data_IF_408218456462
#
_entry.id   IF_408218456462
#
_cell.length_a   1.000
_cell.length_b   1.000
_cell.length_c   1.000
_cell.angle_alpha   90.00
_cell.angle_beta   90.00
_cell.angle_gamma   90.00
#
_symmetry.space_group_name_H-M   'P 1'
#
loop_
_entity.id
_entity.type
_entity.pdbx_description
1 polymer ?
#
# COMPACT_ATOMS: atom_id res chain seq x y z
N UNK A 1 -26.60 -1.93 -4.71
CA UNK A 1 -26.09 -3.63 -4.38
C UNK A 1 -24.42 -3.21 -4.87
N UNK A 2 -24.00 -2.72 -4.67
CA UNK A 2 -22.50 -2.89 -5.21
C UNK A 2 -21.57 -3.89 -5.29
N UNK A 3 -21.36 -4.35 -6.28
CA UNK A 3 -21.16 -5.82 -6.24
C UNK A 3 -19.75 -6.30 -5.68
N UNK A 4 -19.59 -6.95 -4.92
CA UNK A 4 -18.80 -7.79 -3.99
C UNK A 4 -17.46 -7.75 -4.55
N UNK A 5 -17.38 -7.88 -6.13
CA UNK A 5 -16.06 -9.02 -6.88
C UNK A 5 -14.99 -7.41 -6.65
N UNK A 6 -15.39 -6.10 -6.41
CA UNK A 6 -13.94 -5.00 -6.69
C UNK A 6 -12.97 -4.70 -5.26
N UNK A 7 -13.62 -5.24 -4.20
CA UNK A 7 -13.67 -4.34 -2.53
C UNK A 7 -11.80 -5.60 -2.73
N UNK A 8 -10.95 -5.82 -3.71
CA UNK A 8 -9.81 -6.38 -2.72
C UNK A 8 -8.51 -5.66 -3.48
N UNK A 9 -7.97 -4.33 -3.20
CA UNK A 9 -7.46 -4.10 -4.01
C UNK A 9 -5.79 -3.99 -3.29
N UNK A 10 -4.85 -4.94 -4.39
CA UNK A 10 -3.19 -4.29 -3.61
C UNK A 10 -2.84 -3.80 -4.35
N UNK A 11 -1.63 -2.26 -4.14
CA UNK A 11 -1.05 -1.36 -4.79
C UNK A 11 -0.34 -2.06 -6.02
N UNK A 12 -0.01 -2.37 -6.12
CA UNK A 12 1.22 -3.53 -6.94
C UNK A 12 0.42 -4.37 -7.99
N UNK A 13 -0.77 -4.63 -7.99
CA UNK A 13 -1.43 -5.26 -9.19
C UNK A 13 -1.90 -4.48 -10.43
N UNK A 14 -1.57 -3.35 -10.38
CA UNK A 14 -2.27 -2.24 -11.53
C UNK A 14 -3.99 -2.70 -11.83
N UNK A 15 -4.66 -3.71 -11.34
CA UNK A 15 -6.00 -3.74 -11.16
C UNK A 15 -6.41 -2.66 -10.31
N UNK A 16 -6.35 -1.78 -10.59
CA UNK A 16 -6.48 -0.03 -9.88
C UNK A 16 -7.23 0.75 -11.04
N UNK A 17 -8.46 1.11 -11.41
CA UNK A 17 -8.75 1.71 -12.41
C UNK A 17 -8.26 2.85 -12.34
N UNK A 18 -7.82 3.53 -13.31
CA UNK A 18 -7.20 4.94 -13.31
C UNK A 18 -7.89 6.00 -12.23
N UNK A 19 -9.58 5.77 -12.17
CA UNK A 19 -10.20 6.51 -11.13
C UNK A 19 -10.21 5.92 -9.66
N UNK A 20 -9.21 4.70 -9.14
CA UNK A 20 -9.46 4.50 -8.08
C UNK A 20 -8.74 5.72 -7.29
N UNK A 21 -8.89 6.58 -7.02
CA UNK A 21 -8.97 7.72 -5.81
C UNK A 21 -7.95 7.17 -5.16
N UNK A 22 -6.55 7.43 -5.12
CA UNK A 22 -5.71 7.26 -4.10
C UNK A 22 -6.35 8.09 -2.86
N UNK A 23 -6.61 7.84 -1.40
CA UNK A 23 -8.10 7.63 -0.91
C UNK A 23 -8.18 9.40 -0.77
N UNK A 24 -9.30 9.97 -1.23
CA UNK A 24 -9.22 11.15 -0.58
C UNK A 24 -9.34 11.37 0.70
N UNK A 25 -9.43 10.55 1.53
CA UNK A 25 -9.97 10.35 2.91
C UNK A 25 -8.24 10.21 3.66
N UNK A 26 -7.18 9.35 2.64
CA UNK A 26 -5.98 9.58 3.21
C UNK A 26 -5.52 10.70 2.90
N UNK A 27 -5.38 11.61 1.97
CA UNK A 27 -4.89 12.35 1.85
C UNK A 27 -5.00 13.75 1.98
N UNK A 28 -6.25 14.04 3.02
CA UNK A 28 -7.16 14.14 3.77
C UNK A 28 -6.43 14.67 5.05
N UNK A 29 -6.41 13.27 5.44
CA UNK A 29 -5.97 13.17 6.77
C UNK A 29 -4.75 13.47 6.61
N UNK A 30 -3.67 13.33 6.10
CA UNK A 30 -2.26 13.32 5.80
C UNK A 30 -2.04 15.22 6.39
N UNK A 31 -3.11 15.91 5.13
CA UNK A 31 -3.26 17.17 4.97
C UNK A 31 -3.47 18.17 6.19
N UNK A 32 -4.16 17.00 6.96
CA UNK A 32 -4.86 18.03 8.70
C UNK A 32 -3.69 17.58 9.35
N UNK A 33 -3.53 16.28 9.03
CA UNK A 33 -1.85 16.01 10.21
C UNK A 33 -0.70 16.88 10.21
N UNK A 34 -0.38 17.34 8.59
CA UNK A 34 1.15 17.93 8.77
C UNK A 34 0.79 19.41 9.33
N UNK A 35 -0.86 20.01 9.19
CA UNK A 35 -0.98 21.48 9.99
C UNK A 35 -1.34 21.05 11.01
N UNK A 36 -1.78 19.91 11.48
CA UNK A 36 -2.75 20.39 13.29
C UNK A 36 -1.06 19.83 14.38
N UNK A 37 -0.51 18.82 13.38
CA UNK A 37 0.83 18.09 14.59
C UNK A 37 1.74 18.19 14.41
N UNK A 38 2.29 18.50 12.84
CA UNK A 38 3.49 18.78 12.50
C UNK A 38 3.85 20.77 12.50
N UNK A 39 2.54 21.24 12.84
CA UNK A 39 3.14 22.86 12.50
C UNK A 39 3.39 23.00 11.10
N UNK A 40 2.76 22.60 10.25
CA UNK A 40 2.89 23.03 8.38
C UNK A 40 2.17 24.00 8.60
N UNK A 41 2.42 25.19 7.42
CA UNK A 41 1.32 26.12 7.20
C UNK A 41 0.82 25.47 6.12
N UNK A 42 -0.64 26.04 5.69
CA UNK A 42 -1.57 25.24 4.46
C UNK A 42 -0.66 25.16 3.41
N UNK A 43 -0.59 26.38 2.94
CA UNK A 43 0.31 26.03 1.47
C UNK A 43 1.34 24.84 1.27
N UNK A 44 2.13 25.38 2.53
CA UNK A 44 3.48 24.02 2.39
C UNK A 44 2.55 22.66 2.85
N UNK A 45 1.48 22.39 3.65
CA UNK A 45 1.04 21.38 3.79
C UNK A 45 0.25 20.27 2.09
N UNK A 46 -0.45 21.55 1.61
CA UNK A 46 -0.76 21.43 0.34
C UNK A 46 0.13 21.00 -0.24
N UNK A 47 1.45 21.54 -0.92
CA UNK A 47 1.89 21.19 -1.35
C UNK A 47 2.87 19.65 -0.98
N UNK A 48 3.17 19.46 0.14
CA UNK A 48 4.14 18.33 0.72
C UNK A 48 2.34 17.08 0.20
N UNK A 49 1.54 17.34 0.52
CA UNK A 49 0.83 16.08 0.23
C UNK A 49 0.63 16.24 -1.47
N UNK A 50 0.12 17.41 -2.55
CA UNK A 50 -0.03 17.23 -3.48
C UNK A 50 1.06 16.42 -4.41
N UNK A 51 2.49 16.67 -4.01
CA UNK A 51 3.69 15.72 -4.66
C UNK A 51 3.88 14.77 -3.98
N UNK A 52 3.41 14.36 -3.15
CA UNK A 52 3.08 12.66 -2.57
C UNK A 52 1.73 12.10 -3.12
N UNK A 53 1.53 12.62 -3.42
CA UNK A 53 -0.08 11.87 -3.64
C UNK A 53 0.03 12.29 -5.71
N UNK A 54 0.81 12.87 -6.15
CA UNK A 54 0.88 13.24 -7.26
C UNK A 54 -0.38 14.07 -8.06
N UNK A 55 -0.88 14.78 -6.90
CA UNK A 55 -2.21 15.67 -7.48
C UNK A 55 -1.59 17.25 -7.42
N UNK A 56 -2.64 17.98 -8.57
CA UNK A 56 -2.96 19.15 -8.50
C UNK A 56 -3.21 20.19 -7.42
N UNK A 57 -1.97 21.21 -6.91
CA UNK A 57 -1.68 21.81 -5.93
C UNK A 57 -3.19 22.65 -5.56
N UNK A 58 -3.86 23.14 -7.16
CA UNK A 58 -5.19 23.89 -6.83
C UNK A 58 -5.93 22.94 -6.89
N UNK A 59 -6.06 22.12 -7.16
CA UNK A 59 -7.38 21.05 -6.91
C UNK A 59 -7.78 20.85 -5.84
N UNK A 60 -6.22 20.10 -4.86
CA UNK A 60 -6.24 19.81 -3.62
C UNK A 60 -7.04 21.12 -3.21
N UNK A 61 -6.37 21.84 -3.25
CA UNK A 61 -6.83 22.93 -2.38
C UNK A 61 -8.40 23.48 -2.59
N UNK A 62 -8.97 23.59 -3.52
CA UNK A 62 -10.18 23.80 -3.97
C UNK A 62 -11.49 22.59 -3.71
N UNK A 63 -10.69 21.17 -3.40
CA UNK A 63 -11.08 19.99 -2.96
C UNK A 63 -11.56 20.40 -1.22
N UNK A 64 -10.44 20.84 -0.62
CA UNK A 64 -10.09 21.17 0.67
C UNK A 64 -11.07 22.48 1.32
N UNK A 65 -11.12 23.65 0.39
CA UNK A 65 -12.16 24.55 0.33
C UNK A 65 -13.70 23.94 0.63
N UNK A 66 -14.07 23.56 -0.78
CA UNK A 66 -15.45 22.49 -1.03
C UNK A 66 -15.97 22.25 0.12
N UNK A 67 -15.29 21.09 0.24
CA UNK A 67 -15.34 20.17 2.00
C UNK A 67 -15.34 20.92 3.15
N UNK A 68 -14.76 22.06 3.12
CA UNK A 68 -14.97 23.43 3.98
C UNK A 68 -14.17 22.15 5.15
N UNK A 69 -12.94 21.87 4.73
CA UNK A 69 -11.65 21.07 5.58
C UNK A 69 -10.82 22.49 6.17
N UNK A 70 -10.66 23.47 5.06
CA UNK A 70 -9.97 24.76 5.72
C UNK A 70 -11.13 25.61 4.94
N UNK A 71 -10.89 27.01 5.67
CA UNK A 71 -11.81 27.93 5.69
C UNK A 71 -10.80 29.46 5.34
N UNK A 72 -11.21 30.19 4.85
CA UNK A 72 -10.45 31.32 4.20
C UNK A 72 -11.07 32.10 5.24
N UNK A 73 -10.23 32.93 6.49
CA UNK A 73 -10.19 34.17 6.90
C UNK A 73 -9.35 34.83 7.30
N UNK A 74 -9.62 35.69 5.45
CA UNK A 74 -9.35 36.92 5.65
C UNK A 74 -10.33 38.01 6.55
N UNK A 75 -9.46 38.08 7.52
CA UNK A 75 -10.52 39.21 7.83
C UNK A 75 -9.71 40.77 7.42
N UNK A 76 -10.24 41.75 6.96
CA UNK A 76 -9.77 43.25 5.56
C UNK A 76 -9.16 43.79 6.76
N UNK A 77 -8.30 43.79 7.58
CA UNK A 77 -7.81 44.77 8.49
C UNK A 77 -6.79 44.12 9.23
N UNK A 78 -6.36 42.52 8.59
CA UNK A 78 -5.54 41.31 9.15
C UNK A 78 -4.54 42.22 7.48
N UNK A 79 -5.31 41.78 6.51
CA UNK A 79 -5.03 42.64 5.06
C UNK A 79 -4.44 43.80 5.08
N UNK A 80 -5.60 44.25 5.92
CA UNK A 80 -4.28 45.88 5.28
C UNK A 80 -2.77 46.16 6.03
N UNK A 81 -2.90 45.48 7.51
CA UNK A 81 -1.46 45.48 8.17
C UNK A 81 -0.49 44.35 7.09
N UNK A 82 -1.06 43.69 6.25
CA UNK A 82 -0.29 42.61 5.48
C UNK A 82 0.78 43.89 4.10
N UNK A 83 -0.97 44.71 4.04
CA UNK A 83 -0.56 45.44 2.62
C UNK A 83 0.26 46.79 2.91
N UNK A 84 0.68 46.64 4.11
CA UNK A 84 1.65 47.90 4.38
C UNK A 84 3.12 47.62 4.23
N UNK A 85 3.18 46.41 4.44
CA UNK A 85 5.19 45.69 4.04
C UNK A 85 5.15 45.60 2.61
N UNK A 86 4.09 46.22 1.92
CA UNK A 86 4.36 46.26 0.22
C UNK A 86 4.14 48.05 0.25
N UNK A 87 5.73 48.22 -1.01
CA UNK A 87 5.48 49.45 -1.47
C UNK A 87 4.13 49.45 -2.52
N UNK A 88 3.58 51.10 -2.83
CA UNK A 88 2.70 51.09 -3.67
C UNK A 88 2.92 50.63 -4.98
N UNK A 89 4.27 50.52 -5.64
CA UNK A 89 4.61 50.03 -6.90
C UNK A 89 3.97 48.43 -6.92
N UNK A 90 4.60 47.98 -5.75
CA UNK A 90 4.48 46.35 -5.98
C UNK A 90 2.85 45.97 -5.49
N UNK A 91 2.03 46.71 -4.98
CA UNK A 91 0.54 46.73 -5.16
C UNK A 91 0.03 46.88 -6.44
N UNK A 92 0.45 47.77 -7.26
CA UNK A 92 0.04 48.26 -8.74
C UNK A 92 0.64 46.55 -9.92
N UNK A 93 1.37 46.59 -9.03
CA UNK A 93 2.04 45.36 -9.87
C UNK A 93 1.09 43.81 -9.98
N UNK A 94 0.87 43.87 -9.06
CA UNK A 94 -0.27 42.69 -8.34
C UNK A 94 -1.61 42.82 -9.11
N UNK A 95 -2.22 44.10 -9.16
CA UNK A 95 -3.53 44.29 -9.48
C UNK A 95 -3.24 44.24 -11.06
N UNK A 96 -2.09 44.86 -11.66
CA UNK A 96 -2.16 44.84 -13.48
C UNK A 96 -1.57 42.94 -13.77
N UNK A 97 -1.15 42.23 -13.00
CA UNK A 97 -1.08 41.28 -13.09
C UNK A 97 -2.68 40.03 -13.57
N UNK A 98 -3.30 40.79 -12.56
CA UNK A 98 -4.74 40.08 -12.44
C UNK A 98 -5.80 40.82 -13.45
N UNK A 99 -5.14 42.30 -14.33
CA UNK A 99 -6.04 42.59 -15.53
C UNK A 99 -6.50 44.00 -14.78
N UNK A 100 -6.51 43.98 -13.58
CA UNK A 100 -7.40 44.95 -12.68
C UNK A 100 -6.68 46.51 -12.69
N UNK A 101 -7.54 47.18 -13.08
CA UNK A 101 -6.93 48.75 -12.88
C UNK A 101 -5.84 49.01 -11.85
N UNK A 102 -4.91 49.61 -12.19
CA UNK A 102 -3.69 49.68 -10.83
C UNK A 102 -3.48 51.09 -11.37
N UNK A 103 -4.79 52.29 -11.18
CA UNK A 103 -4.31 53.66 -10.35
C UNK A 103 -5.38 54.18 -9.89
N UNK A 104 -4.64 55.52 -9.09
CA UNK A 104 -5.55 55.94 -8.20
C UNK A 104 -4.58 56.03 -6.66
N UNK A 105 -5.03 56.69 -5.71
CA UNK A 105 -4.02 56.41 -4.34
C UNK A 105 -4.37 55.14 -3.55
N UNK A 106 -3.23 54.65 -2.90
CA UNK A 106 -2.59 53.72 -1.89
C UNK A 106 -3.97 53.25 -1.58
N UNK A 107 -4.76 53.87 -0.66
CA UNK A 107 -6.15 53.32 -0.09
C UNK A 107 -7.12 52.29 -1.14
N UNK A 108 -7.00 53.01 -2.38
CA UNK A 108 -8.13 52.34 -3.00
C UNK A 108 -7.44 51.33 -3.97
N UNK A 109 -6.15 51.09 -4.22
CA UNK A 109 -5.45 50.19 -4.18
C UNK A 109 -5.55 48.68 -3.57
N UNK A 110 -5.36 48.97 -2.33
CA UNK A 110 -5.75 48.47 -1.08
C UNK A 110 -6.93 47.72 -1.09
N UNK A 111 -7.95 48.76 -1.35
CA UNK A 111 -9.30 48.15 -0.97
C UNK A 111 -9.63 47.21 -2.60
N UNK A 112 -9.10 47.64 -3.72
CA UNK A 112 -8.83 46.25 -4.52
C UNK A 112 -8.55 45.38 -4.27
N UNK A 113 -7.48 45.00 -4.24
CA UNK A 113 -6.67 43.97 -3.90
C UNK A 113 -7.46 43.07 -2.79
N UNK A 114 -8.34 43.76 -1.31
CA UNK A 114 -8.70 42.94 -0.81
C UNK A 114 -10.45 42.90 -1.26
N UNK A 115 -11.09 43.36 -1.88
CA UNK A 115 -12.26 43.22 -2.73
C UNK A 115 -11.93 42.14 -3.89
N UNK A 116 -10.80 41.91 -4.48
CA UNK A 116 -10.78 40.93 -4.75
C UNK A 116 -10.01 39.57 -4.56
N UNK A 117 -9.62 39.71 -3.20
CA UNK A 117 -9.58 38.77 -2.46
C UNK A 117 -7.65 38.41 -3.35
N UNK A 118 -6.93 38.99 -3.90
CA UNK A 118 -5.59 39.23 -4.82
C UNK A 118 -4.21 38.78 -3.33
N UNK A 119 -4.28 38.93 -2.45
CA UNK A 119 -3.47 38.93 -1.24
C UNK A 119 -3.84 38.80 0.65
N UNK A 120 -3.09 37.51 1.05
CA UNK A 120 -3.47 37.03 2.08
C UNK A 120 -4.60 35.93 1.65
N UNK A 121 -4.16 34.72 1.59
CA UNK A 121 -4.84 33.46 1.64
C UNK A 121 -4.35 32.61 3.07
N UNK A 122 -5.03 33.62 3.99
CA UNK A 122 -4.83 32.92 5.20
C UNK A 122 -5.63 31.84 6.00
N UNK A 123 -5.78 30.36 4.59
CA UNK A 123 -6.10 29.33 5.43
C UNK A 123 -6.45 29.00 6.39
N UNK A 124 -7.25 28.19 7.32
CA UNK A 124 -6.90 27.58 8.51
C UNK A 124 -7.74 26.31 8.73
N UNK A 125 -7.52 25.49 9.65
CA UNK A 125 -8.42 24.28 10.02
C UNK A 125 -9.33 24.73 10.52
N UNK A 126 -10.54 23.94 9.65
CA UNK A 126 -12.13 24.49 9.99
C UNK A 126 -12.35 23.34 11.36
N UNK A 127 -13.31 23.76 12.10
CA UNK A 127 -13.57 22.71 13.27
C UNK A 127 -14.15 21.01 12.30
N UNK A 128 -14.91 21.32 11.57
CA UNK A 128 -14.83 19.76 10.88
C UNK A 128 -12.99 18.84 10.35
N UNK A 129 -12.24 19.80 10.43
CA UNK A 129 -10.55 18.97 9.94
C UNK A 129 -11.01 18.59 11.65
N UNK A 130 -10.75 18.97 12.68
CA UNK A 130 -10.48 18.56 13.97
C UNK A 130 -11.04 16.92 13.96
N UNK A 131 -12.39 17.25 13.97
CA UNK A 131 -13.25 16.18 14.14
C UNK A 131 -13.03 15.06 13.43
N UNK A 132 -12.59 15.39 12.04
CA UNK A 132 -12.18 14.54 10.88
C UNK A 132 -10.59 13.45 11.57
N UNK A 133 -10.06 13.94 12.00
CA UNK A 133 -8.57 14.05 12.24
C UNK A 133 -9.06 13.15 13.65
N UNK A 134 -9.73 13.43 14.44
CA UNK A 134 -9.85 13.06 16.33
C UNK A 134 -10.88 11.61 15.55
N UNK A 135 -11.66 11.53 14.63
CA UNK A 135 -12.50 10.35 14.37
C UNK A 135 -11.29 9.23 13.54
N UNK A 136 -10.42 9.72 12.66
CA UNK A 136 -9.48 8.95 11.65
C UNK A 136 -8.48 8.18 12.22
N UNK A 137 -7.43 9.06 13.09
CA UNK A 137 -6.44 9.27 13.31
C UNK A 137 -5.69 7.78 13.93
N UNK A 138 -7.01 7.30 14.89
CA UNK A 138 -6.16 5.46 15.39
C UNK A 138 -6.37 4.62 13.95
N UNK A 139 -7.28 4.62 13.46
CA UNK A 139 -7.43 3.87 12.20
C UNK A 139 -6.52 3.88 11.19
N UNK A 140 -6.12 5.15 10.80
CA UNK A 140 -4.96 5.51 9.97
C UNK A 140 -3.69 5.33 10.62
N UNK A 141 -3.01 5.48 11.48
CA UNK A 141 -2.14 5.33 12.32
C UNK A 141 -1.87 3.38 12.03
N UNK A 142 -3.04 2.76 12.47
CA UNK A 142 -2.64 1.19 12.40
C UNK A 142 -2.67 1.21 10.48
N UNK A 143 -3.44 1.45 10.09
CA UNK A 143 -2.90 1.44 8.46
C UNK A 143 -1.80 1.55 7.88
N UNK A 144 -1.33 2.69 7.89
CA UNK A 144 0.27 3.02 8.07
C UNK A 144 1.46 2.11 8.75
N UNK A 145 1.40 1.95 9.84
CA UNK A 145 1.92 0.98 10.33
C UNK A 145 2.14 -0.33 9.84
N UNK A 146 0.97 -0.92 8.98
CA UNK A 146 1.11 -2.43 8.98
C UNK A 146 0.98 -2.69 7.21
N UNK A 147 -0.24 -1.73 6.90
CA UNK A 147 -1.21 -1.69 5.23
C UNK A 147 -0.41 -1.16 4.28
N UNK A 148 -0.16 0.46 4.98
CA UNK A 148 -0.03 1.73 3.82
C UNK A 148 1.26 1.39 2.58
N UNK A 149 2.06 0.49 2.74
CA UNK A 149 2.93 0.22 1.55
C UNK A 149 2.09 -0.69 0.43
N UNK A 150 1.43 -1.53 1.37
CA UNK A 150 1.08 -2.47 0.11
C UNK A 150 -0.60 -2.38 -0.38
N UNK A 151 -1.49 -1.39 0.60
CA UNK A 151 -3.00 -1.43 0.09
C UNK A 151 -3.11 -0.31 0.06
N UNK A 152 -4.76 0.17 -0.15
CA UNK A 152 -5.46 1.86 -0.44
C UNK A 152 -6.32 1.50 0.80
N UNK A 153 -6.39 2.60 1.89
CA UNK A 153 -7.20 3.22 2.78
C UNK A 153 -8.23 2.63 3.15
N UNK A 154 -9.13 3.15 2.04
CA UNK A 154 -10.73 2.78 1.96
C UNK A 154 -10.98 1.57 2.10
N UNK A 155 -10.90 0.72 2.04
CA UNK A 155 -10.97 -0.71 1.90
C UNK A 155 -10.92 -1.20 3.10
N UNK A 156 -9.39 -0.72 3.82
CA UNK A 156 -9.16 -0.96 5.38
C UNK A 156 -10.24 -0.64 6.14
N UNK A 157 -10.41 1.16 6.26
CA UNK A 157 -11.40 1.65 6.86
C UNK A 157 -12.62 1.09 6.94
N UNK A 158 -13.67 0.54 5.88
CA UNK A 158 -14.47 -0.16 5.77
C UNK A 158 -14.43 -1.64 6.56
N UNK A 159 -13.71 -2.49 6.28
CA UNK A 159 -13.13 -3.73 6.75
C UNK A 159 -13.16 -3.36 8.64
N UNK A 160 -12.08 -2.06 9.07
CA UNK A 160 -12.30 -1.97 10.33
C UNK A 160 -13.56 -1.65 10.75
N UNK A 161 -14.25 -0.77 10.28
CA UNK A 161 -15.65 -0.18 10.79
C UNK A 161 -16.67 -1.49 10.81
N UNK A 162 -15.99 -2.32 10.50
CA UNK A 162 -17.28 -3.77 10.45
C UNK A 162 -16.45 -4.56 11.69
N UNK A 163 -15.46 -3.94 12.25
CA UNK A 163 -14.72 -4.81 12.42
C UNK A 163 -13.84 -4.18 14.25
N UNK A 164 -14.64 -2.79 14.50
CA UNK A 164 -13.31 -2.50 15.30
C UNK A 164 -14.23 -2.77 17.01
N UNK A 165 -15.37 -3.71 17.11
CA UNK A 165 -15.27 -4.24 18.48
C UNK A 165 -14.43 -5.29 18.63
N UNK A 166 -13.74 -6.07 18.06
CA UNK A 166 -12.51 -7.03 17.91
C UNK A 166 -11.49 -6.36 18.71
N UNK A 167 -10.73 -7.04 19.20
CA UNK A 167 -8.95 -6.99 19.26
C UNK A 167 -8.37 -6.39 18.48
N UNK A 168 -7.99 -4.54 18.46
CA UNK A 168 -7.80 -4.19 17.22
C UNK A 168 -6.14 -3.97 16.87
N UNK A 169 -4.96 -4.91 18.01
CA UNK A 169 -4.21 -5.54 17.27
C UNK A 169 -4.33 -6.36 15.87
N UNK A 170 -5.51 -7.35 15.93
CA UNK A 170 -5.82 -8.29 15.37
C UNK A 170 -6.29 -7.97 13.93
N UNK A 171 -6.71 -6.72 13.88
CA UNK A 171 -7.65 -6.31 12.69
C UNK A 171 -7.09 -6.45 11.41
N UNK A 172 -5.35 -5.45 11.28
CA UNK A 172 -5.02 -6.12 10.64
C UNK A 172 -4.34 -7.43 9.50
N UNK A 173 -4.00 -8.05 10.47
CA UNK A 173 -3.71 -9.28 10.44
C UNK A 173 -4.62 -10.51 10.02
N UNK A 174 -5.80 -10.19 10.11
CA UNK A 174 -7.49 -10.53 10.05
C UNK A 174 -7.88 -10.22 8.27
N UNK A 175 -7.73 -8.63 8.36
CA UNK A 175 -7.68 -8.14 7.06
C UNK A 175 -6.89 -8.63 5.76
N UNK A 176 -5.49 -8.76 5.95
CA UNK A 176 -4.27 -9.80 5.42
C UNK A 176 -4.86 -11.10 5.07
N UNK A 177 -5.31 -11.64 6.33
CA UNK A 177 -5.58 -13.25 6.22
C UNK A 177 -6.66 -13.43 5.06
N UNK A 178 -7.76 -12.42 5.12
CA UNK A 178 -9.18 -12.27 4.29
C UNK A 178 -8.66 -12.03 2.62
N UNK A 179 -7.92 -11.43 2.31
CA UNK A 179 -7.24 -11.26 0.94
C UNK A 179 -6.50 -12.77 0.39
N UNK A 180 -5.42 -13.56 1.63
CA UNK A 180 -5.03 -14.79 1.13
C UNK A 180 -5.98 -15.60 1.30
N UNK A 181 -7.25 -15.58 1.64
CA UNK A 181 -8.07 -16.57 1.57
C UNK A 181 -8.99 -16.09 0.27
N UNK A 182 -9.65 -14.94 -0.38
CA UNK A 182 -9.85 -14.76 -1.68
C UNK A 182 -9.26 -15.24 -2.68
N UNK A 183 -7.52 -14.33 -2.85
CA UNK A 183 -6.90 -14.84 -3.35
C UNK A 183 -6.62 -16.74 -3.92
N UNK A 184 -7.02 -17.07 -2.89
CA UNK A 184 -6.74 -18.88 -2.92
C UNK A 184 -8.29 -19.40 -3.69
N UNK A 185 -9.11 -18.73 -3.05
CA UNK A 185 -10.55 -18.98 -3.64
C UNK A 185 -10.40 -18.19 -5.40
N UNK A 186 -10.22 -17.26 -5.90
CA UNK A 186 -10.03 -16.73 -7.18
C UNK A 186 -8.66 -17.42 -7.88
N UNK A 187 -7.82 -18.31 -7.35
CA UNK A 187 -6.91 -19.09 -7.76
C UNK A 187 -6.03 -17.20 -8.78
N UNK A 188 -5.68 -16.83 -7.88
CA UNK A 188 -4.86 -15.33 -8.04
C UNK A 188 -3.63 -15.87 -7.23
N UNK A 189 -2.37 -16.43 -8.48
CA UNK A 189 -1.18 -16.53 -7.63
C UNK A 189 -0.69 -15.17 -7.24
N UNK A 190 -0.47 -14.07 -8.18
CA UNK A 190 0.13 -12.45 -7.49
C UNK A 190 -0.01 -12.25 -6.30
N UNK A 191 -1.75 -11.67 -6.00
CA UNK A 191 -2.20 -11.40 -5.27
C UNK A 191 -2.12 -12.44 -3.91
N UNK A 192 -2.05 -13.76 -3.98
CA UNK A 192 -1.77 -14.67 -3.09
C UNK A 192 0.10 -14.81 -2.50
N UNK A 193 0.88 -14.48 -3.31
CA UNK A 193 2.43 -14.26 -2.95
C UNK A 193 2.78 -13.32 -2.44
N UNK A 194 1.91 -12.11 -2.90
CA UNK A 194 2.30 -10.49 -2.31
C UNK A 194 1.74 -10.40 -0.74
N UNK A 195 0.22 -10.97 -0.57
CA UNK A 195 -0.46 -10.92 0.59
C UNK A 195 0.49 -11.78 1.24
N UNK A 196 0.85 -13.14 1.31
CA UNK A 196 1.72 -13.58 2.23
C UNK A 196 2.99 -13.45 2.60
N UNK A 197 3.82 -12.76 1.39
CA UNK A 197 5.05 -11.58 1.90
C UNK A 197 4.68 -10.58 2.79
N UNK A 198 3.54 -9.86 2.72
CA UNK A 198 3.02 -8.85 3.70
C UNK A 198 3.07 -9.99 5.12
N UNK A 199 2.26 -10.84 5.01
CA UNK A 199 2.95 -11.31 6.66
C UNK A 199 3.87 -12.18 6.82
N UNK A 200 4.59 -12.28 5.94
CA UNK A 200 6.16 -12.65 6.31
C UNK A 200 7.19 -10.91 6.74
N UNK A 201 6.88 -10.12 6.40
CA UNK A 201 7.65 -9.03 7.01
C UNK A 201 6.94 -8.74 8.29
N UNK A 202 6.10 -8.68 8.62
CA UNK A 202 4.93 -8.60 9.47
C UNK A 202 5.79 -9.35 10.68
N UNK A 203 5.86 -11.16 10.55
CA UNK A 203 6.34 -11.55 11.52
C UNK A 203 7.43 -11.21 11.66
N UNK A 204 8.62 -10.97 10.68
CA UNK A 204 9.76 -10.96 10.52
C UNK A 204 10.27 -9.82 12.03
N UNK A 205 9.12 -8.59 11.49
CA UNK A 205 9.49 -7.29 12.46
C UNK A 205 8.90 -7.64 13.86
N UNK A 206 8.17 -8.45 14.48
CA UNK A 206 7.66 -8.92 15.36
C UNK A 206 8.12 -9.85 16.81
N UNK A 207 9.72 -9.94 15.75
CA UNK A 207 10.14 -10.92 15.86
C UNK A 207 9.61 -12.57 16.16
N UNK A 208 8.99 -12.70 15.19
CA UNK A 208 8.18 -14.27 15.57
C UNK A 208 8.59 -15.29 14.27
N UNK A 209 9.65 -16.01 14.70
CA UNK A 209 9.88 -16.67 13.38
C UNK A 209 9.03 -18.07 12.84
N UNK A 210 8.56 -18.37 13.78
CA UNK A 210 7.61 -19.67 14.13
C UNK A 210 6.19 -19.38 12.84
N UNK A 211 6.06 -18.09 13.25
CA UNK A 211 4.63 -17.77 12.40
C UNK A 211 5.13 -17.04 11.15
N UNK A 212 6.23 -16.34 11.00
CA UNK A 212 7.09 -15.96 9.56
C UNK A 212 7.47 -17.47 8.67
N UNK A 213 7.94 -18.48 9.73
CA UNK A 213 8.27 -19.52 8.69
C UNK A 213 7.10 -20.60 7.99
N UNK A 214 5.77 -20.23 8.57
CA UNK A 214 4.46 -20.59 7.69
C UNK A 214 4.39 -19.79 6.87
N UNK A 215 4.66 -18.38 7.08
CA UNK A 215 3.98 -17.61 5.34
C UNK A 215 5.24 -18.26 4.59
N UNK A 216 6.99 -18.01 5.01
CA UNK A 216 7.36 -18.34 4.31
C UNK A 216 7.71 -19.12 3.32
N UNK A 217 7.27 -20.31 3.92
CA UNK A 217 6.80 -21.71 2.96
C UNK A 217 5.58 -22.06 2.29
N UNK A 218 4.51 -20.86 3.04
CA UNK A 218 3.46 -20.85 2.00
C UNK A 218 3.73 -20.03 0.46
N UNK A 219 4.38 -19.13 0.32
CA UNK A 219 5.18 -18.19 -0.73
C UNK A 219 5.98 -19.38 -1.17
N UNK A 220 7.32 -20.03 -0.69
CA UNK A 220 8.05 -21.10 -1.77
C UNK A 220 7.39 -21.86 -1.91
N UNK A 221 6.29 -22.41 -1.51
CA UNK A 221 5.63 -23.23 -2.24
C UNK A 221 4.58 -23.61 -3.44
N UNK A 222 4.00 -21.99 -3.16
CA UNK A 222 3.71 -21.60 -4.37
C UNK A 222 4.21 -21.03 -5.48
N UNK A 223 5.10 -20.44 -5.37
CA UNK A 223 6.19 -20.39 -6.16
C UNK A 223 6.96 -21.11 -7.02
N UNK A 224 6.96 -22.16 -6.12
CA UNK A 224 7.32 -23.93 -7.05
C UNK A 224 6.40 -24.12 -7.59
N UNK A 225 4.98 -23.96 -6.90
CA UNK A 225 4.20 -24.88 -8.60
C UNK A 225 2.82 -23.68 -8.29
N UNK A 226 3.33 -22.21 -9.54
CA UNK A 226 1.46 -21.61 -9.42
C UNK A 226 0.38 -22.08 -9.92
N UNK A 227 -0.18 -22.50 -8.63
CA UNK A 227 -1.18 -23.78 -9.52
C UNK A 227 -2.11 -22.89 -10.40
N UNK A 228 -2.18 -22.06 -10.11
CA UNK A 228 -3.27 -20.95 -10.83
C UNK A 228 -3.04 -20.99 -12.21
N UNK A 229 -2.76 -20.18 -12.67
CA UNK A 229 -2.62 -19.48 -13.77
C UNK A 229 -1.43 -19.03 -14.48
N UNK A 230 -0.65 -20.60 -14.85
CA UNK A 230 0.45 -20.50 -15.83
C UNK A 230 -0.26 -20.93 -17.00
N UNK A 231 -0.54 -19.21 -17.74
CA UNK A 231 -0.86 -19.64 -19.33
C UNK A 231 0.35 -20.08 -20.35
N UNK A 232 1.46 -19.75 -19.50
CA UNK A 232 3.26 -20.03 -19.97
C UNK A 232 4.48 -20.12 -19.17
N UNK A 233 4.36 -21.58 -19.00
CA UNK A 233 5.68 -21.81 -17.92
C UNK A 233 6.88 -20.84 -18.17
N UNK A 234 6.91 -20.39 -19.59
CA UNK A 234 8.24 -19.55 -19.74
C UNK A 234 8.27 -18.13 -19.08
N UNK A 235 7.70 -17.56 -18.58
CA UNK A 235 7.22 -16.44 -17.49
C UNK A 235 7.77 -17.17 -15.83
N UNK A 236 8.05 -17.98 -15.76
CA UNK A 236 7.82 -18.79 -14.40
C UNK A 236 9.48 -18.97 -13.81
N UNK A 237 10.07 -18.11 -13.60
CA UNK A 237 11.23 -17.93 -13.41
C UNK A 237 12.24 -18.34 -12.23
N UNK A 238 11.67 -19.43 -11.60
CA UNK A 238 11.63 -20.05 -10.20
C UNK A 238 11.48 -19.78 -9.20
N UNK A 239 11.78 -19.59 -7.76
CA UNK A 239 11.66 -18.97 -6.85
C UNK A 239 11.86 -17.30 -6.13
N UNK A 240 11.28 -16.23 -5.92
CA UNK A 240 12.03 -14.90 -5.59
C UNK A 240 13.09 -15.12 -4.50
N UNK A 241 13.98 -14.38 -4.96
CA UNK A 241 15.72 -14.07 -3.84
C UNK A 241 15.25 -14.09 -2.16
N UNK A 242 14.20 -12.73 -1.81
CA UNK A 242 13.70 -12.57 -0.97
C UNK A 242 13.01 -13.35 -0.14
N UNK A 243 12.14 -14.42 -0.53
CA UNK A 243 12.06 -15.76 0.13
C UNK A 243 13.32 -17.05 0.45
N UNK A 244 14.35 -17.21 -0.41
CA UNK A 244 15.50 -17.49 -0.27
C UNK A 244 16.23 -16.99 0.87
N UNK A 245 16.74 -15.61 0.91
CA UNK A 245 16.98 -14.70 2.12
C UNK A 245 16.46 -15.26 3.60
N UNK A 246 14.90 -15.19 3.54
CA UNK A 246 14.18 -15.50 4.76
C UNK A 246 14.17 -16.71 5.18
N UNK A 247 14.39 -17.83 4.36
CA UNK A 247 14.77 -19.15 4.88
C UNK A 247 16.27 -19.28 5.24
N UNK A 248 17.05 -18.50 5.16
CA UNK A 248 18.46 -18.52 5.26
C UNK A 248 18.15 -18.14 6.77
N UNK A 249 17.80 -17.17 6.77
CA UNK A 249 17.69 -15.80 8.17
C UNK A 249 16.89 -17.19 9.14
N UNK A 250 15.78 -17.50 8.59
CA UNK A 250 15.16 -18.46 9.59
C UNK A 250 16.01 -19.63 10.28
N UNK A 251 16.79 -20.55 9.50
CA UNK A 251 17.74 -21.53 9.51
C UNK A 251 18.49 -20.87 11.00
N UNK A 252 18.81 -19.92 10.95
CA UNK A 252 19.46 -19.22 12.14
C UNK A 252 18.85 -19.38 13.22
N UNK A 253 17.44 -18.95 13.33
CA UNK A 253 16.55 -18.92 14.62
C UNK A 253 15.93 -20.33 14.71
N UNK A 254 15.49 -20.79 13.76
CA UNK A 254 14.76 -22.78 14.25
C UNK A 254 15.85 -23.29 13.82
N UNK A 255 15.41 -24.82 14.37
CA UNK A 255 16.39 -25.89 14.47
C UNK A 255 15.97 -26.44 13.08
N UNK A 256 16.65 -27.08 11.86
CA UNK A 256 16.33 -27.61 10.50
C UNK A 256 14.90 -28.50 10.88
N UNK A 257 15.07 -29.67 11.51
CA UNK A 257 13.61 -30.28 11.97
C UNK A 257 12.71 -29.63 11.76
N UNK A 258 12.33 -28.50 12.40
CA UNK A 258 11.07 -27.57 12.48
C UNK A 258 11.12 -26.77 10.90
N UNK A 259 11.69 -26.43 10.07
CA UNK A 259 11.51 -26.36 9.55
C UNK A 259 11.03 -27.37 8.37
N UNK A 260 11.63 -28.29 8.05
CA UNK A 260 11.14 -29.47 7.18
C UNK A 260 9.78 -29.81 7.47
N UNK A 261 9.47 -29.94 9.01
CA UNK A 261 8.39 -30.45 9.26
C UNK A 261 7.29 -29.42 8.80
N UNK A 262 7.85 -28.40 9.09
CA UNK A 262 6.58 -27.30 8.95
C UNK A 262 6.27 -27.59 7.30
N UNK A 263 7.58 -27.35 5.93
CA UNK A 263 7.61 -28.07 4.65
C UNK A 263 6.44 -28.70 4.38
N UNK A 264 6.53 -29.98 5.12
CA UNK A 264 4.72 -31.28 4.73
C UNK A 264 3.97 -30.77 5.27
N UNK A 265 3.47 -29.87 6.53
CA UNK A 265 2.09 -29.30 7.02
C UNK A 265 1.66 -28.33 5.71
N UNK A 266 2.61 -27.42 5.43
CA UNK A 266 2.21 -26.24 4.24
C UNK A 266 1.87 -27.02 3.27
N UNK A 267 2.85 -27.72 2.22
CA UNK A 267 2.44 -28.37 1.11
C UNK A 267 1.41 -29.17 1.02
N UNK A 268 1.00 -29.83 2.43
CA UNK A 268 -0.39 -30.72 2.08
C UNK A 268 -1.26 -29.47 2.34
N UNK A 269 -1.27 -28.59 3.02
CA UNK A 269 -2.12 -27.79 2.90
C UNK A 269 -2.71 -26.86 1.52
N UNK A 270 -1.78 -27.10 0.61
CA UNK A 270 -2.18 -27.03 -0.68
C UNK A 270 -3.34 -27.80 -1.67
N UNK A 271 -4.05 -27.47 -1.86
CA UNK A 271 -5.40 -28.35 -2.79
C UNK A 271 -4.25 -27.99 -3.98
N UNK A 272 -3.44 -28.76 -4.46
CA UNK A 272 -2.87 -28.20 -5.70
C UNK A 272 -3.65 -28.94 -6.98
N UNK A 273 -4.40 -28.56 -8.27
CA UNK A 273 -4.89 -29.05 -9.28
C UNK A 273 -3.90 -29.36 -9.84
N UNK A 274 -2.32 -29.13 -9.82
CA UNK A 274 -1.30 -29.62 -11.18
C UNK A 274 -0.21 -28.87 -10.25
N UNK A 275 0.88 -29.85 -10.84
CA UNK A 275 2.15 -30.31 -9.81
C UNK A 275 3.02 -30.03 -10.98
N UNK A 276 4.19 -29.16 -11.14
CA UNK A 276 5.63 -28.73 -12.02
C UNK A 276 6.53 -29.61 -11.39
N UNK A 277 6.69 -28.79 -9.63
CA UNK A 277 7.98 -29.54 -9.24
C UNK A 277 7.15 -30.66 -8.27
N UNK A 278 7.67 -31.69 -8.24
CA UNK A 278 6.82 -32.94 -7.31
C UNK A 278 6.81 -32.27 -5.91
N UNK A 279 6.28 -32.72 -4.46
CA UNK A 279 6.67 -32.71 -3.17
C UNK A 279 8.41 -32.75 -2.97
N UNK A 280 9.08 -34.07 -3.17
CA UNK A 280 10.00 -34.64 -2.76
C UNK A 280 10.70 -33.92 -3.68
N UNK A 281 11.08 -33.34 -4.84
CA UNK A 281 11.83 -32.57 -5.24
C UNK A 281 11.73 -30.94 -4.32
N UNK A 282 10.65 -30.70 -4.74
CA UNK A 282 10.49 -29.30 -3.28
C UNK A 282 11.47 -29.43 -2.45
N UNK A 283 10.98 -30.25 -1.42
CA UNK A 283 11.45 -30.88 -0.42
C UNK A 283 13.26 -30.71 -0.31
N UNK A 284 13.89 -31.59 -1.31
CA UNK A 284 15.02 -31.52 -1.75
C UNK A 284 15.67 -29.85 -2.11
N UNK A 285 14.76 -28.98 -3.06
CA UNK A 285 15.54 -27.69 -3.10
C UNK A 285 15.81 -27.05 -1.97
N UNK A 286 14.43 -27.45 -0.88
CA UNK A 286 14.80 -27.13 0.58
C UNK A 286 15.82 -27.21 1.50
N UNK A 287 16.23 -28.13 1.38
CA UNK A 287 17.14 -28.67 1.59
C UNK A 287 18.55 -28.39 1.35
N UNK A 288 18.72 -28.12 -0.32
CA UNK A 288 19.80 -27.41 -0.39
C UNK A 288 20.03 -25.80 -0.30
N UNK A 289 18.53 -24.82 -0.07
CA UNK A 289 18.64 -24.16 0.23
C UNK A 289 19.48 -23.90 1.41
N UNK A 290 19.06 -24.31 2.88
CA UNK A 290 19.43 -24.50 3.63
C UNK A 290 21.22 -25.19 3.51
N UNK A 291 21.58 -25.71 3.03
CA UNK A 291 22.73 -26.21 2.70
C UNK A 291 23.97 -25.04 1.89
N UNK A 292 23.45 -24.52 0.87
CA UNK A 292 24.29 -23.77 -0.36
C UNK A 292 23.69 -22.49 -0.12
N UNK A 293 24.88 -22.05 0.30
CA UNK A 293 24.29 -20.16 -0.25
C UNK A 293 24.35 -19.49 -1.90
N UNK A 294 24.09 -20.52 -2.64
CA UNK A 294 24.20 -20.24 -3.98
C UNK A 294 22.41 -20.15 -4.69
N UNK A 295 22.32 -19.10 -4.57
CA UNK A 295 20.97 -19.00 -5.06
C UNK A 295 20.63 -19.41 -6.47
N UNK A 296 21.51 -18.92 -7.57
CA UNK A 296 21.45 -18.71 -8.89
C UNK A 296 22.00 -20.45 -9.48
N UNK A 297 22.77 -21.19 -8.69
CA UNK A 297 22.68 -22.44 -9.35
C UNK A 297 21.47 -22.86 -8.98
N UNK A 298 20.98 -22.92 -7.84
CA UNK A 298 19.40 -23.55 -7.69
C UNK A 298 18.44 -23.00 -8.42
N UNK A 299 18.40 -21.82 -8.55
CA UNK A 299 17.66 -21.55 -9.57
C UNK A 299 17.38 -21.83 -11.30
N UNK A 300 18.52 -21.85 -11.30
CA UNK A 300 19.16 -22.79 -12.75
C UNK A 300 18.75 -23.90 -12.54
N UNK A 301 18.59 -25.06 -12.07
CA UNK A 301 18.88 -25.99 -11.48
C UNK A 301 16.88 -26.67 -11.74
N UNK A 302 16.25 -25.82 -10.89
CA UNK A 302 15.03 -25.77 -11.11
C UNK A 302 14.55 -25.28 -12.73
N UNK A 303 15.44 -24.44 -13.13
CA UNK A 303 14.62 -23.97 -14.76
C UNK A 303 14.82 -25.27 -15.55
N UNK A 304 16.10 -25.56 -15.43
CA UNK A 304 16.55 -26.92 -16.34
C UNK A 304 15.68 -27.88 -16.62
N UNK A 305 15.14 -28.30 -15.05
CA UNK A 305 14.79 -29.55 -15.16
C UNK A 305 13.34 -29.47 -15.00
N UNK A 306 12.50 -28.26 -14.80
CA UNK A 306 11.07 -28.01 -14.45
C UNK A 306 10.50 -26.82 -15.32
N UNK A 307 10.91 -25.91 -16.15
CA UNK A 307 10.41 -24.97 -16.67
C UNK A 307 11.14 -24.35 -17.48
N UNK A 308 12.12 -24.85 -18.16
CA UNK A 308 12.94 -24.43 -19.07
C UNK A 308 12.24 -25.84 -20.59
N UNK A 309 11.32 -26.20 -20.37
CA UNK A 309 10.75 -27.44 -21.79
C UNK A 309 9.11 -26.97 -21.60
N UNK A 310 8.59 -26.13 -22.62
CA UNK A 310 8.03 -25.86 -23.22
C UNK A 310 6.54 -27.14 -23.47
N UNK A 311 7.19 -28.44 -23.23
CA UNK A 311 6.44 -29.57 -23.62
C UNK A 311 5.91 -30.34 -22.28
N UNK A 312 6.17 -29.13 -21.11
CA UNK A 312 6.24 -30.21 -19.83
C UNK A 312 4.60 -30.36 -19.88
N UNK A 313 4.60 -31.84 -19.62
CA UNK A 313 3.19 -32.62 -19.52
C UNK A 313 3.22 -32.97 -17.73
N UNK A 314 2.32 -31.46 -17.85
CA UNK A 314 2.00 -31.24 -16.58
C UNK A 314 0.68 -32.09 -16.18
N UNK A 315 1.50 -33.10 -15.16
CA UNK A 315 0.69 -34.26 -14.58
C UNK A 315 -0.53 -33.68 -13.44
N UNK A 316 -1.39 -34.33 -14.51
CA UNK A 316 -2.65 -34.33 -13.78
C UNK A 316 -2.56 -35.00 -12.51
N UNK A 317 -2.75 -34.58 -11.25
CA UNK A 317 -2.71 -35.76 -10.13
C UNK A 317 -3.91 -36.61 -10.12
N UNK A 318 -2.97 -37.78 -9.91
CA UNK A 318 -3.76 -38.90 -9.99
C UNK A 318 -3.74 -39.50 -8.57
N UNK A 319 -4.57 -40.46 -7.82
CA UNK A 319 -4.45 -41.08 -6.66
C UNK A 319 -2.60 -41.68 -6.79
N UNK A 320 -2.39 -42.73 -7.78
CA UNK A 320 -1.33 -42.74 -8.36
C UNK A 320 0.08 -41.50 -7.60
N UNK A 321 -0.45 -40.40 -8.27
CA UNK A 321 1.00 -39.19 -8.28
C UNK A 321 0.72 -39.02 -6.58
N UNK A 322 -0.19 -39.11 -5.62
CA UNK A 322 0.02 -38.91 -4.74
C UNK A 322 0.77 -39.72 -3.89
N UNK A 323 0.79 -41.01 -4.12
CA UNK A 323 1.42 -41.81 -3.28
C UNK A 323 2.56 -42.78 -3.67
N UNK A 324 2.84 -42.71 -4.92
CA UNK A 324 4.70 -42.75 -5.24
C UNK A 324 5.78 -42.28 -4.96
N UNK A 325 5.24 -40.90 -3.83
CA UNK A 325 6.78 -40.17 -3.35
C UNK A 325 6.54 -39.52 -1.96
#
# INVERSE_FOLDING_TARGET
>A
MLDDNEKFSLKYNDNVTADYDRSRLQYTFDFIYLVLKRGANIDSAVRGVANEYELSQDDLRDYLVENKYILNKTKPDEIKELLKQYNTKSLKKILKKHGLKASGKRKRIEERIIKNHLVGNDYYLSSKSRVFYKNKKRRMRIFDDYLSDHYYFNEFNDYYMDNYRKKEAKIPIEYIKKHISKATEEKNHKNYACNTYIMIEHYHDKDNPRKMLEYVLKNYCMNLNPVWKIDSLSEHGGFPINIYDYLIYLQEKLSKNIIISNYYLVWDSFNFDRIIVPKYEGYRVLKDILHLKDYHRITQDLIDRFYGNDDLKIKKITQKTLFDF
#
